data_IF_731520507898
#
_entry.id   IF_731520507898
#
_cell.length_a   1.000
_cell.length_b   1.000
_cell.length_c   1.000
_cell.angle_alpha   90.00
_cell.angle_beta   90.00
_cell.angle_gamma   90.00
#
_symmetry.space_group_name_H-M   'P 1'
#
loop_
_entity.id
_entity.type
_entity.pdbx_description
1 polymer ?
#
# COMPACT_ATOMS: atom_id res chain seq x y z
N UNK A 1 -10.06 6.69 4.59
CA UNK A 1 -9.24 6.73 3.49
C UNK A 1 -8.02 6.74 3.80
N UNK A 2 -6.25 7.11 3.56
CA UNK A 2 -5.16 7.43 4.33
C UNK A 2 -4.70 8.33 4.28
N UNK A 3 -4.59 9.54 5.51
CA UNK A 3 -4.69 10.82 5.27
C UNK A 3 -2.89 10.98 5.55
N UNK A 4 -2.60 12.03 5.57
CA UNK A 4 -0.72 11.95 5.68
C UNK A 4 -0.21 12.07 7.46
N UNK A 5 -1.44 11.59 8.28
CA UNK A 5 -0.79 11.54 9.64
C UNK A 5 -0.52 9.82 9.57
N UNK A 6 -1.07 9.14 8.50
CA UNK A 6 -0.66 7.34 8.34
C UNK A 6 0.47 7.18 7.90
N UNK A 7 1.31 6.60 8.98
CA UNK A 7 2.17 5.95 8.57
C UNK A 7 2.74 5.16 7.17
N UNK A 8 2.58 5.40 6.25
CA UNK A 8 2.50 4.74 4.78
C UNK A 8 3.21 5.28 3.89
N UNK A 9 3.13 4.49 2.58
CA UNK A 9 4.25 4.78 1.70
C UNK A 9 3.92 3.40 0.55
N UNK A 10 3.84 4.39 -0.82
CA UNK A 10 3.95 3.57 -2.20
C UNK A 10 4.98 4.62 -3.18
N UNK A 11 5.40 3.37 -3.76
CA UNK A 11 6.30 3.78 -4.85
C UNK A 11 5.96 2.69 -5.97
N UNK A 12 5.94 2.86 -7.27
CA UNK A 12 5.99 2.22 -8.69
C UNK A 12 6.96 2.44 -9.33
N UNK A 13 7.28 1.87 -10.18
CA UNK A 13 8.42 1.71 -11.34
C UNK A 13 7.51 1.44 -12.57
N UNK A 14 8.06 2.06 -13.30
CA UNK A 14 7.59 1.59 -15.01
C UNK A 14 8.60 1.18 -15.43
N UNK A 15 8.39 0.44 -16.62
CA UNK A 15 9.52 -0.41 -17.66
C UNK A 15 8.71 -0.71 -19.08
N UNK A 16 8.61 0.16 -20.19
CA UNK A 16 7.73 -0.05 -20.96
C UNK A 16 6.67 -0.59 -21.11
N UNK A 17 5.73 -1.28 -21.12
CA UNK A 17 4.30 -1.65 -20.57
C UNK A 17 3.99 -2.33 -19.59
N UNK A 18 5.12 -2.53 -18.47
CA UNK A 18 5.04 -3.29 -16.89
C UNK A 18 4.96 -1.99 -16.44
N UNK A 19 4.11 -2.53 -15.00
CA UNK A 19 4.30 -1.35 -13.71
C UNK A 19 5.35 -1.98 -12.55
N UNK A 20 5.76 -2.12 -11.66
CA UNK A 20 6.05 -2.97 -10.45
C UNK A 20 5.30 -1.97 -9.48
N UNK A 21 4.52 -2.11 -8.40
CA UNK A 21 4.35 -1.53 -7.45
C UNK A 21 4.34 -1.91 -6.03
N UNK A 22 4.72 -1.29 -4.90
CA UNK A 22 5.15 -1.73 -3.78
C UNK A 22 4.59 -0.30 -2.63
N UNK A 23 3.72 -1.12 -1.66
CA UNK A 23 3.07 -0.45 -1.15
C UNK A 23 3.47 -1.02 0.46
N UNK A 24 3.46 0.15 1.58
CA UNK A 24 3.67 -0.43 3.24
C UNK A 24 2.86 0.33 3.62
N UNK A 25 2.28 -0.34 5.23
CA UNK A 25 1.65 0.56 6.19
C UNK A 25 2.37 0.26 7.21
N UNK A 26 3.21 1.15 8.28
CA UNK A 26 3.30 0.86 9.69
C UNK A 26 2.87 1.31 10.88
N UNK A 27 3.02 0.94 12.01
CA UNK A 27 2.80 1.67 13.20
C UNK A 27 3.77 2.71 13.53
N UNK A 28 3.19 4.01 13.98
CA UNK A 28 4.16 5.19 14.51
C UNK A 28 5.19 4.99 15.22
N UNK A 29 5.15 4.22 16.06
CA UNK A 29 6.03 3.60 17.12
C UNK A 29 7.27 2.85 16.31
N UNK A 30 7.27 2.17 14.99
CA UNK A 30 7.67 1.55 14.61
C UNK A 30 7.71 0.11 14.94
N UNK A 31 7.04 -0.46 15.69
CA UNK A 31 6.74 -1.89 16.25
C UNK A 31 6.38 -3.06 15.36
N UNK A 32 5.50 -2.66 14.02
CA UNK A 32 4.77 -3.05 13.00
C UNK A 32 5.12 -2.85 11.98
N UNK A 33 5.20 -3.22 10.59
CA UNK A 33 5.33 -3.20 9.54
C UNK A 33 4.97 -4.05 8.01
N UNK A 34 3.95 -3.60 7.22
CA UNK A 34 3.21 -4.69 6.31
C UNK A 34 3.51 -3.84 5.40
N UNK A 35 4.16 -4.80 3.91
CA UNK A 35 4.43 -4.38 2.66
C UNK A 35 3.67 -5.18 1.68
N UNK A 36 3.62 -5.17 0.92
CA UNK A 36 2.51 -5.78 -0.15
C UNK A 36 3.46 -5.12 -1.62
N UNK A 37 3.00 -6.02 -2.33
CA UNK A 37 4.31 -5.73 -4.08
C UNK A 37 3.11 -6.12 -4.85
N UNK A 38 3.33 -6.01 -6.01
CA UNK A 38 3.00 -6.20 -7.46
C UNK A 38 3.09 -6.24 -9.05
N UNK A 39 2.80 -6.34 -9.77
CA UNK A 39 3.52 -6.34 -10.59
C UNK A 39 2.80 -6.59 -12.04
N UNK A 40 2.46 -6.27 -12.83
CA UNK A 40 1.01 -6.09 -14.07
C UNK A 40 1.63 -5.30 -15.46
N UNK A 41 0.31 -4.90 -15.87
CA UNK A 41 0.70 -4.03 -17.28
C UNK A 41 0.72 -2.63 -16.90
N UNK A 42 1.07 -1.87 -17.31
CA UNK A 42 0.71 0.16 -16.69
C UNK A 42 -0.56 0.21 -17.58
N UNK A 43 -0.78 -0.39 -18.03
CA UNK A 43 -2.63 0.13 -18.65
C UNK A 43 -3.49 -1.18 -17.28
N UNK A 44 -3.12 -1.54 -16.78
CA UNK A 44 -3.47 -2.19 -15.37
C UNK A 44 -3.36 -1.44 -13.74
N UNK A 45 -2.63 -0.51 -14.14
CA UNK A 45 -1.66 0.23 -12.86
C UNK A 45 -3.11 0.66 -11.62
N UNK A 46 -4.02 0.96 -12.37
CA UNK A 46 -4.78 1.41 -10.94
C UNK A 46 -6.10 0.15 -10.26
N UNK A 47 -5.51 -0.67 -11.13
CA UNK A 47 -6.20 -1.99 -10.85
C UNK A 47 -5.29 -2.65 -9.47
N UNK A 48 -4.14 -3.09 -10.09
CA UNK A 48 -2.68 -3.39 -9.17
C UNK A 48 -2.76 -3.25 -8.00
N UNK A 49 -2.46 -1.37 -7.90
CA UNK A 49 -2.92 -0.49 -6.73
C UNK A 49 -4.36 -0.36 -5.61
N UNK A 50 -5.16 -1.56 -6.12
CA UNK A 50 -6.35 -1.43 -5.03
C UNK A 50 -6.06 -2.97 -5.03
N UNK A 51 -5.38 -3.84 -5.74
CA UNK A 51 -5.40 -5.19 -5.06
C UNK A 51 -4.34 -5.26 -4.52
N UNK A 52 -3.12 -4.28 -4.05
CA UNK A 52 -2.33 -4.11 -3.48
C UNK A 52 -2.76 -3.41 -1.78
N UNK A 53 -3.59 -2.09 -2.01
CA UNK A 53 -4.08 -1.91 -0.75
C UNK A 53 -4.68 -3.12 -0.43
N UNK A 54 -5.66 -3.81 -0.89
CA UNK A 54 -6.80 -4.89 -0.54
C UNK A 54 -5.74 -5.65 0.25
N UNK A 55 -4.70 -6.21 -0.19
CA UNK A 55 -3.86 -7.44 0.77
C UNK A 55 -2.97 -6.33 1.68
N UNK A 56 -2.56 -5.25 1.56
CA UNK A 56 -2.42 -4.53 2.55
C UNK A 56 -3.17 -3.89 4.29
N UNK A 57 -4.13 -4.26 3.69
CA UNK A 57 -5.18 -3.94 4.85
C UNK A 57 -5.61 -5.20 5.01
N UNK A 58 -5.54 -6.08 4.51
CA UNK A 58 -6.09 -7.47 4.85
C UNK A 58 -5.05 -7.92 5.98
N UNK A 59 -3.34 -7.98 6.21
CA UNK A 59 -2.79 -8.14 6.14
C UNK A 59 -2.55 -7.48 8.11
N UNK A 60 -3.26 -6.42 8.46
CA UNK A 60 -3.26 -5.90 9.60
C UNK A 60 -2.97 -4.28 9.17
N UNK A 61 -3.20 -3.91 8.17
CA UNK A 61 -3.03 -2.25 7.76
C UNK A 61 -3.93 -1.83 7.98
N UNK A 62 -5.14 -2.40 8.32
CA UNK A 62 -6.93 -2.18 8.46
C UNK A 62 -6.51 -1.40 10.11
N UNK A 63 -5.97 -2.16 10.99
CA UNK A 63 -6.22 -1.85 12.63
C UNK A 63 -5.31 -0.42 12.88
N UNK A 64 -3.98 -0.47 12.12
CA UNK A 64 -3.03 1.09 11.81
C UNK A 64 -3.95 1.94 11.68
N UNK A 65 -4.71 1.85 10.45
CA UNK A 65 -5.73 2.82 9.99
C UNK A 65 -6.70 3.58 10.82
N UNK A 66 -7.69 2.28 11.31
CA UNK A 66 -8.97 2.91 12.06
C UNK A 66 -8.45 3.24 13.79
N UNK A 67 -6.83 2.63 14.30
CA UNK A 67 -6.14 3.26 15.15
C UNK A 67 -6.77 4.63 15.59
N UNK A 68 -6.22 5.42 14.19
CA UNK A 68 -5.94 7.27 13.94
C UNK A 68 -7.30 7.77 14.15
N UNK A 69 -8.58 6.96 13.93
CA UNK A 69 -9.83 7.54 14.39
C UNK A 69 -10.41 8.69 13.33
N UNK A 70 -9.74 8.35 12.15
CA UNK A 70 -10.30 9.78 11.22
C UNK A 70 -11.50 9.00 10.36
#
# INVERSE_FOLDING_TARGET
>A
GGGCQVPMGAVATVDGDEVAFAAFIGRPDGSQLWREMGRGRASEAAMLGRAVAERLLAAGGRDVIDGLGT
#
